data_IF_004785889242
#
_entry.id   IF_004785889242
#
_cell.length_a   1.000
_cell.length_b   1.000
_cell.length_c   1.000
_cell.angle_alpha   90.00
_cell.angle_beta   90.00
_cell.angle_gamma   90.00
#
_symmetry.space_group_name_H-M   'P 1'
#
loop_
_entity.id
_entity.type
_entity.pdbx_description
1 polymer ?
#
# COMPACT_ATOMS: atom_id res chain seq x y z
N UNK A 1 46.25 35.54 -41.38
CA UNK A 1 45.83 35.08 -40.16
C UNK A 1 44.91 34.35 -40.12
N UNK A 2 44.87 33.08 -39.27
CA UNK A 2 43.90 32.45 -38.81
C UNK A 2 43.02 32.78 -37.62
N UNK A 3 42.32 32.61 -38.35
CA UNK A 3 41.44 33.00 -36.49
C UNK A 3 40.85 31.47 -35.99
N UNK A 4 41.39 31.38 -34.89
CA UNK A 4 40.69 30.31 -34.34
C UNK A 4 39.36 30.52 -33.26
N UNK A 5 38.22 30.06 -33.97
CA UNK A 5 37.10 30.23 -32.91
C UNK A 5 36.88 29.35 -31.64
N UNK A 6 37.01 29.52 -30.84
CA UNK A 6 37.02 28.59 -29.83
C UNK A 6 35.81 28.28 -29.29
N UNK A 7 34.77 27.22 -29.63
CA UNK A 7 33.32 26.96 -29.46
C UNK A 7 33.57 26.25 -27.73
N UNK A 8 33.61 27.21 -26.83
CA UNK A 8 32.93 26.74 -25.28
C UNK A 8 31.55 25.44 -25.57
N UNK A 9 32.45 24.34 -25.35
CA UNK A 9 31.18 23.36 -25.01
C UNK A 9 30.96 23.30 -23.15
N UNK A 10 30.00 24.44 -23.01
CA UNK A 10 29.69 23.91 -21.45
C UNK A 10 28.69 21.98 -21.41
N UNK A 11 29.60 21.45 -20.86
CA UNK A 11 29.49 20.36 -20.08
C UNK A 11 27.74 21.07 -18.85
N UNK A 12 26.62 20.67 -19.34
CA UNK A 12 25.86 20.64 -18.20
C UNK A 12 25.71 18.96 -17.76
N UNK A 13 26.50 18.72 -16.69
CA UNK A 13 25.64 17.43 -15.67
C UNK A 13 24.36 17.95 -15.28
N UNK A 14 23.88 16.37 -15.01
CA UNK A 14 22.43 16.53 -15.06
C UNK A 14 22.92 16.41 -13.50
N UNK A 15 21.71 17.18 -12.62
CA UNK A 15 21.61 17.36 -11.04
C UNK A 15 20.70 15.71 -11.38
N UNK A 16 21.67 15.39 -10.57
CA UNK A 16 21.00 13.74 -9.33
C UNK A 16 19.95 14.24 -8.75
N UNK A 17 18.66 14.22 -8.80
CA UNK A 17 17.25 14.59 -7.77
C UNK A 17 17.27 13.30 -7.07
N UNK A 18 17.87 13.68 -5.51
CA UNK A 18 17.35 12.32 -4.83
C UNK A 18 15.74 12.95 -4.29
N UNK A 19 15.26 11.94 -4.24
CA UNK A 19 13.33 11.72 -3.84
C UNK A 19 13.82 11.57 -2.77
N UNK A 20 12.76 12.85 -2.10
CA UNK A 20 13.17 13.13 -0.71
C UNK A 20 11.92 12.00 0.14
N UNK A 21 12.21 11.97 1.51
CA UNK A 21 11.07 11.24 2.43
C UNK A 21 9.52 11.86 2.27
N UNK A 22 9.21 10.73 2.10
CA UNK A 22 7.06 11.94 2.22
C UNK A 22 6.77 12.10 3.49
N UNK A 23 6.38 12.98 3.78
CA UNK A 23 5.81 13.54 5.16
C UNK A 23 5.31 12.90 6.00
N UNK A 24 5.59 12.78 7.26
CA UNK A 24 5.58 11.88 8.71
C UNK A 24 4.00 12.07 8.54
N UNK A 25 3.03 12.76 7.80
CA UNK A 25 1.43 13.08 7.56
C UNK A 25 0.94 11.61 7.05
N UNK A 26 1.66 11.30 6.49
CA UNK A 26 0.97 9.88 5.58
C UNK A 26 1.26 9.00 6.20
N UNK A 27 1.89 8.94 7.28
CA UNK A 27 1.32 7.72 8.68
C UNK A 27 0.15 7.97 8.67
N UNK A 28 -0.48 9.25 8.79
CA UNK A 28 -1.88 9.17 9.70
C UNK A 28 -2.82 8.91 8.94
N UNK A 29 -2.87 8.54 7.89
CA UNK A 29 -4.10 7.61 7.00
C UNK A 29 -3.97 6.06 7.54
N UNK A 30 -2.51 5.64 8.29
CA UNK A 30 -2.62 3.99 8.23
C UNK A 30 -2.58 3.78 9.66
N UNK A 31 -3.17 2.09 10.06
CA UNK A 31 -4.23 1.70 10.87
C UNK A 31 -3.53 0.62 11.25
N UNK A 32 -3.63 -0.18 12.36
CA UNK A 32 -4.16 -1.62 12.37
C UNK A 32 -4.88 -2.01 12.67
N UNK A 33 -5.74 -2.86 11.99
CA UNK A 33 -7.18 -3.03 11.81
C UNK A 33 -7.53 -4.09 12.37
N UNK A 34 -8.83 -3.93 13.27
CA UNK A 34 -9.80 -5.40 13.91
C UNK A 34 -10.89 -5.56 12.65
N UNK A 35 -11.06 -6.79 12.28
CA UNK A 35 -12.68 -6.68 11.78
C UNK A 35 -13.50 -7.87 12.24
N UNK A 36 -14.31 -7.57 13.02
CA UNK A 36 -15.45 -8.34 13.68
C UNK A 36 -16.09 -8.56 12.04
N UNK A 37 -15.66 -10.44 12.63
CA UNK A 37 -16.74 -11.27 11.26
C UNK A 37 -17.41 -12.61 12.29
N UNK A 38 -18.34 -13.26 11.16
CA UNK A 38 -19.15 -14.04 11.95
C UNK A 38 -18.49 -15.37 12.44
N UNK A 39 -17.51 -15.55 12.09
CA UNK A 39 -16.72 -16.36 12.38
C UNK A 39 -15.32 -16.25 13.67
N UNK A 40 -15.80 -15.01 14.19
CA UNK A 40 -14.97 -14.20 15.32
C UNK A 40 -14.31 -13.07 14.44
N UNK A 41 -13.28 -12.46 15.83
CA UNK A 41 -12.44 -11.56 15.49
C UNK A 41 -10.76 -11.52 14.49
N UNK A 42 -10.71 -11.08 13.32
CA UNK A 42 -9.77 -11.32 12.30
C UNK A 42 -8.67 -9.63 13.15
N UNK A 43 -7.80 -10.13 13.67
CA UNK A 43 -6.40 -9.04 13.72
C UNK A 43 -4.79 -9.17 13.08
N UNK A 44 -5.01 -8.56 11.94
CA UNK A 44 -3.89 -9.41 11.37
C UNK A 44 -3.75 -8.07 9.62
N UNK A 45 -2.56 -7.84 9.97
CA UNK A 45 -2.05 -6.73 8.39
C UNK A 45 -1.89 -5.73 9.18
N UNK A 46 -2.50 -4.24 8.06
CA UNK A 46 -1.86 -3.29 7.96
C UNK A 46 -3.28 -2.52 7.24
N UNK A 47 -3.83 -1.47 7.55
CA UNK A 47 -4.84 -0.91 6.34
C UNK A 47 -4.38 0.42 6.35
N UNK A 48 -5.01 1.08 4.96
CA UNK A 48 -4.90 2.75 5.10
C UNK A 48 -6.00 3.22 4.47
N UNK A 49 -6.18 4.36 4.85
CA UNK A 49 -7.14 5.28 4.57
C UNK A 49 -7.22 5.69 2.71
N UNK A 50 -7.47 5.40 1.48
CA UNK A 50 -7.76 5.66 0.42
C UNK A 50 -8.61 7.23 -0.11
N UNK A 51 -8.78 8.20 -0.40
CA UNK A 51 -9.19 8.56 -1.68
C UNK A 51 -9.81 8.19 -2.59
N UNK A 52 -10.77 6.91 -2.27
CA UNK A 52 -11.15 6.67 -4.15
C UNK A 52 -11.35 7.40 -4.77
N UNK A 53 -10.88 7.21 -6.18
CA UNK A 53 -10.71 8.00 -7.20
C UNK A 53 -12.50 8.14 -8.45
N UNK A 54 -13.46 7.60 -7.27
CA UNK A 54 -15.05 6.99 -8.01
C UNK A 54 -15.08 9.09 -8.36
N UNK A 55 -16.64 8.77 -9.16
CA UNK A 55 -17.20 10.27 -9.40
C UNK A 55 -17.45 11.29 -8.79
N UNK A 56 -17.83 10.10 -7.31
CA UNK A 56 -17.96 11.04 -6.09
C UNK A 56 -17.20 10.54 -4.73
N UNK A 57 -15.51 10.99 -4.67
CA UNK A 57 -14.84 10.88 -4.49
C UNK A 57 -15.53 10.36 -2.81
N UNK A 58 -14.83 9.30 -2.30
CA UNK A 58 -15.15 8.75 -0.87
C UNK A 58 -13.92 7.91 -0.27
N UNK A 59 -13.85 8.19 1.06
CA UNK A 59 -12.30 7.53 1.38
C UNK A 59 -12.89 6.25 2.26
N UNK A 60 -11.76 5.27 1.91
CA UNK A 60 -12.18 4.06 2.00
C UNK A 60 -10.91 3.28 2.49
N UNK A 61 -11.16 2.21 3.15
CA UNK A 61 -10.18 1.86 4.44
C UNK A 61 -9.80 0.67 3.22
N UNK A 62 -8.56 0.49 2.68
CA UNK A 62 -8.11 -0.42 2.10
C UNK A 62 -7.40 -1.48 3.05
N UNK A 63 -7.11 -2.66 2.35
CA UNK A 63 -6.23 -3.53 2.96
C UNK A 63 -6.07 -5.39 1.90
N UNK A 64 -5.28 -5.98 2.14
CA UNK A 64 -5.23 -7.23 1.61
C UNK A 64 -6.36 -8.29 1.54
N UNK A 65 -6.73 -8.85 0.78
CA UNK A 65 -8.19 -9.82 0.54
C UNK A 65 -7.63 -11.33 1.75
N UNK A 66 -6.34 -11.65 0.92
CA UNK A 66 -5.28 -12.83 1.78
C UNK A 66 -5.35 -12.62 3.16
N UNK A 67 -6.34 -11.42 3.78
CA UNK A 67 -6.16 -11.78 5.31
C UNK A 67 -7.35 -12.68 6.31
N UNK A 68 -8.40 -12.64 5.27
CA UNK A 68 -9.74 -13.11 5.41
C UNK A 68 -9.63 -14.44 5.19
N UNK A 69 -8.54 -15.12 5.47
CA UNK A 69 -8.27 -16.51 5.34
C UNK A 69 -6.78 -16.78 6.53
N UNK A 70 -6.36 -18.33 6.04
CA UNK A 70 -5.44 -18.54 6.86
C UNK A 70 -4.04 -17.41 7.68
N UNK A 71 -3.71 -16.58 6.65
CA UNK A 71 -2.48 -15.54 6.85
C UNK A 71 -3.16 -14.74 7.95
N UNK A 72 -5.00 -14.04 8.30
CA UNK A 72 -5.20 -13.76 8.98
C UNK A 72 -6.12 -14.19 10.19
N UNK A 73 -5.39 -16.00 10.37
CA UNK A 73 -6.02 -16.70 11.39
C UNK A 73 -7.21 -17.35 11.34
N UNK A 74 -7.74 -17.34 10.14
CA UNK A 74 -8.92 -17.83 10.01
C UNK A 74 -8.63 -19.11 9.27
N UNK A 75 -9.49 -20.11 9.45
CA UNK A 75 -9.73 -21.76 9.22
C UNK A 75 -9.54 -21.84 7.29
N UNK A 76 -10.06 -20.85 6.78
CA UNK A 76 -10.54 -20.89 5.26
C UNK A 76 -10.37 -19.54 4.40
N UNK A 77 -9.69 -19.56 3.18
CA UNK A 77 -10.05 -18.37 2.30
C UNK A 77 -11.41 -18.06 2.40
N UNK A 78 -12.05 -16.58 2.53
CA UNK A 78 -12.89 -16.18 2.02
C UNK A 78 -12.78 -15.95 1.01
N UNK A 79 -14.07 -15.70 0.20
CA UNK A 79 -14.03 -15.05 -1.13
C UNK A 79 -14.58 -13.56 -1.62
N UNK A 80 -14.63 -13.09 -2.46
CA UNK A 80 -14.97 -11.83 -2.71
C UNK A 80 -16.41 -11.63 -2.51
N UNK A 81 -17.37 -12.34 -2.79
CA UNK A 81 -18.30 -12.20 -2.35
C UNK A 81 -19.22 -12.85 -1.74
N UNK A 82 -18.39 -13.47 -0.27
CA UNK A 82 -18.80 -13.95 0.94
C UNK A 82 -18.38 -12.91 1.71
N UNK A 83 -16.84 -11.98 1.47
CA UNK A 83 -16.47 -11.04 2.41
C UNK A 83 -17.91 -9.86 2.56
N UNK A 84 -18.85 -9.43 1.75
CA UNK A 84 -19.67 -8.22 2.47
C UNK A 84 -20.74 -9.03 3.12
N UNK A 85 -21.21 -10.34 3.62
CA UNK A 85 -22.08 -11.11 4.44
C UNK A 85 -21.49 -11.59 5.96
N UNK A 86 -19.87 -11.69 5.52
CA UNK A 86 -19.38 -12.26 6.42
C UNK A 86 -18.56 -11.46 7.97
N UNK A 87 -18.43 -10.19 7.25
CA UNK A 87 -17.39 -9.35 8.07
C UNK A 87 -18.65 -7.94 8.14
N UNK A 88 -19.21 -7.80 9.68
CA UNK A 88 -19.96 -6.81 10.07
C UNK A 88 -19.10 -5.85 10.53
N UNK A 89 -18.03 -5.07 11.27
CA UNK A 89 -17.48 -3.86 11.22
C UNK A 89 -16.09 -4.00 11.09
N UNK A 90 -15.36 -2.88 11.24
CA UNK A 90 -14.25 -2.60 10.88
C UNK A 90 -13.69 -1.85 11.96
N UNK A 91 -13.10 -1.74 12.92
CA UNK A 91 -12.20 -0.40 13.73
C UNK A 91 -10.80 -0.32 13.45
N UNK A 92 -10.49 0.48 13.14
CA UNK A 92 -8.91 0.64 12.25
C UNK A 92 -8.08 1.16 13.20
N UNK A 93 -7.33 1.49 14.03
CA UNK A 93 -6.00 2.19 15.37
C UNK A 93 -5.35 2.94 14.57
N UNK A 94 -5.02 4.25 14.74
CA UNK A 94 -4.08 4.86 13.47
C UNK A 94 -2.68 4.52 14.40
N UNK A 95 -1.50 4.63 13.34
CA UNK A 95 -0.33 4.45 13.57
C UNK A 95 0.16 5.63 13.98
N UNK A 96 -0.46 6.94 13.44
CA UNK A 96 -0.11 8.48 14.04
C UNK A 96 -1.15 9.32 14.12
N UNK A 97 -0.94 10.63 14.63
CA UNK A 97 -1.55 11.36 14.67
C UNK A 97 -3.28 11.84 15.04
N UNK A 98 -3.97 10.74 15.07
CA UNK A 98 -5.23 10.63 15.44
C UNK A 98 -5.29 9.96 16.91
N UNK A 99 -6.69 10.48 18.03
CA UNK A 99 -6.34 10.32 19.21
C UNK A 99 -7.74 8.86 18.87
N UNK A 100 -8.40 8.08 18.04
CA UNK A 100 -9.45 7.02 17.89
C UNK A 100 -9.55 6.06 16.89
N UNK A 101 -10.36 5.36 17.21
CA UNK A 101 -10.22 4.68 15.71
C UNK A 101 -10.60 5.33 14.60
N UNK A 102 -10.50 4.40 13.70
CA UNK A 102 -11.42 4.87 12.10
C UNK A 102 -12.58 3.74 12.04
N UNK A 103 -13.66 3.97 11.93
CA UNK A 103 -14.38 3.24 11.78
C UNK A 103 -15.48 3.00 10.71
N UNK A 104 -15.37 1.85 9.65
CA UNK A 104 -15.29 1.48 8.48
C UNK A 104 -16.75 0.07 8.50
N UNK A 105 -17.48 0.04 7.96
CA UNK A 105 -18.32 -0.76 7.76
C UNK A 105 -18.27 -2.35 6.54
N UNK A 106 -19.08 -2.85 6.10
CA UNK A 106 -19.00 -4.64 6.01
C UNK A 106 -18.27 -3.75 4.40
N UNK A 107 -17.44 -4.85 3.69
CA UNK A 107 -16.75 -4.40 2.59
C UNK A 107 -17.73 -4.38 1.46
N UNK A 108 -17.56 -3.49 0.48
CA UNK A 108 -17.56 -4.04 -0.88
C UNK A 108 -16.91 -5.00 -1.84
N UNK A 109 -17.81 -5.64 -2.08
CA UNK A 109 -17.77 -7.18 -3.18
C UNK A 109 -16.85 -6.72 -4.25
N UNK A 110 -15.25 -6.58 -4.27
CA UNK A 110 -14.71 -5.99 -5.35
C UNK A 110 -14.58 -7.63 -6.23
N UNK A 111 -15.60 -7.44 -7.55
CA UNK A 111 -15.15 -8.75 -8.33
C UNK A 111 -14.53 -9.51 -8.20
N UNK A 112 -14.15 -10.34 -8.02
CA UNK A 112 -12.65 -11.79 -8.81
C UNK A 112 -11.45 -10.83 -7.83
N UNK A 113 -11.96 -10.75 -6.65
CA UNK A 113 -10.80 -10.42 -6.00
C UNK A 113 -10.38 -11.66 -5.10
N UNK A 114 -9.46 -11.76 -4.99
CA UNK A 114 -8.49 -13.23 -4.68
C UNK A 114 -7.76 -13.13 -4.32
N UNK A 115 -6.51 -14.19 -2.94
CA UNK A 115 -5.96 -14.03 -2.25
C UNK A 115 -4.50 -13.85 -2.90
N UNK A 116 -3.14 -13.58 -2.93
CA UNK A 116 -2.31 -13.42 -3.34
C UNK A 116 -1.87 -15.16 -3.73
N UNK A 117 -1.95 -16.15 -2.43
CA UNK A 117 -1.95 -17.60 -3.19
C UNK A 117 -2.60 -18.72 -4.32
N UNK A 118 -3.83 -17.88 -3.97
CA UNK A 118 -4.58 -18.03 -5.60
C UNK A 118 -4.57 -18.16 -6.54
N UNK A 119 -4.43 -16.67 -6.93
CA UNK A 119 -4.20 -16.45 -8.28
C UNK A 119 -2.84 -15.22 -8.47
N UNK A 120 -1.85 -15.20 -7.64
CA UNK A 120 -1.26 -14.14 -7.75
C UNK A 120 -1.63 -12.40 -7.61
N UNK A 121 -0.38 -11.72 -7.09
CA UNK A 121 -0.44 -10.36 -6.78
C UNK A 121 -1.81 -9.02 -7.15
N UNK A 122 -2.37 -9.70 -8.16
CA UNK A 122 -2.63 -8.56 -8.79
C UNK A 122 -4.40 -8.07 -8.13
N UNK A 123 -5.03 -9.08 -7.45
CA UNK A 123 -6.15 -8.90 -7.27
C UNK A 123 -6.32 -8.98 -5.74
N UNK A 124 -5.18 -8.83 -4.50
CA UNK A 124 -5.37 -9.37 -3.56
C UNK A 124 -5.62 -7.81 -2.75
N UNK A 125 -6.76 -7.21 -3.04
CA UNK A 125 -7.43 -6.42 -2.18
C UNK A 125 -9.20 -6.58 -1.40
N UNK A 126 -9.15 -5.99 -0.45
CA UNK A 126 -10.28 -5.73 -0.03
C UNK A 126 -10.50 -4.22 0.58
N UNK A 127 -11.62 -3.67 0.63
CA UNK A 127 -12.24 -2.12 0.90
C UNK A 127 -13.52 -2.28 1.14
N UNK A 128 -13.42 -1.25 2.39
CA UNK A 128 -14.89 -0.44 3.56
C UNK A 128 -14.72 0.22 3.29
N UNK A 129 -15.87 0.56 3.23
CA UNK A 129 -16.57 2.56 3.38
C UNK A 129 -16.35 2.75 4.64
N UNK A 130 -15.84 4.33 4.75
CA UNK A 130 -15.39 5.00 6.08
C UNK A 130 -17.00 5.12 6.44
N UNK A 131 -17.20 5.58 7.49
CA UNK A 131 -18.29 6.19 8.55
C UNK A 131 -18.17 7.54 8.62
N UNK A 132 -17.50 7.88 8.94
CA UNK A 132 -17.07 9.49 8.49
C UNK A 132 -15.73 9.62 7.88
N UNK A 133 -16.29 10.48 7.27
CA UNK A 133 -15.60 11.07 5.78
C UNK A 133 -14.33 12.46 6.47
N UNK A 134 -14.66 12.82 7.31
CA UNK A 134 -13.62 13.45 8.02
C UNK A 134 -12.32 12.99 8.44
N UNK A 135 -11.75 11.80 8.00
CA UNK A 135 -10.26 11.10 8.14
C UNK A 135 -9.19 11.40 7.56
N UNK A 136 -8.01 11.91 7.80
CA UNK A 136 -7.24 11.98 7.32
C UNK A 136 -6.96 10.85 5.82
N UNK A 137 -6.67 11.18 4.53
CA UNK A 137 -6.83 9.78 3.48
C UNK A 137 -5.50 10.20 2.43
N UNK A 138 -5.12 9.33 1.76
CA UNK A 138 -4.31 9.33 1.06
C UNK A 138 -4.71 9.36 -0.23
N UNK A 139 -3.98 9.93 -1.31
CA UNK A 139 -4.40 10.23 -2.69
C UNK A 139 -3.81 8.86 -3.61
N UNK A 140 -4.30 8.53 -4.34
CA UNK A 140 -3.41 7.34 -5.86
C UNK A 140 -2.65 8.36 -6.72
N UNK A 141 -1.93 8.15 -6.86
CA UNK A 141 -0.66 8.82 -7.17
C UNK A 141 -1.15 8.92 -8.49
N UNK A 142 -0.72 9.98 -9.98
CA UNK A 142 -1.07 10.26 -11.08
C UNK A 142 -0.55 9.25 -11.99
N UNK A 143 0.90 8.57 -11.91
CA UNK A 143 1.44 7.90 -12.48
C UNK A 143 2.05 6.41 -12.16
N UNK A 144 2.22 5.64 -12.68
CA UNK A 144 2.89 4.25 -11.85
C UNK A 144 4.35 4.54 -12.18
N UNK A 145 4.93 4.06 -10.48
CA UNK A 145 6.40 4.48 -10.80
C UNK A 145 7.05 3.18 -11.39
N UNK A 146 8.28 3.56 -12.15
CA UNK A 146 9.61 3.10 -12.94
C UNK A 146 10.18 2.05 -12.52
N UNK A 147 10.94 1.17 -12.95
CA UNK A 147 11.97 0.64 -12.11
C UNK A 147 13.49 1.58 -11.95
N UNK A 148 13.88 1.74 -10.86
CA UNK A 148 14.86 2.82 -9.96
C UNK A 148 13.75 3.35 -9.36
N UNK A 149 12.87 3.77 -8.99
CA UNK A 149 11.84 5.14 -8.93
C UNK A 149 12.22 4.57 -7.27
N UNK A 150 12.12 5.81 -6.49
CA UNK A 150 12.36 5.21 -4.73
C UNK A 150 10.86 5.21 -4.44
N UNK A 151 10.52 4.04 -3.23
CA UNK A 151 8.81 4.18 -3.05
C UNK A 151 9.18 3.82 -1.04
N UNK A 152 8.25 4.18 -0.71
CA UNK A 152 7.91 3.70 0.98
C UNK A 152 6.61 3.21 1.09
N UNK A 153 7.48 1.77 1.60
CA UNK A 153 6.81 1.10 2.47
C UNK A 153 5.94 1.90 3.98
N UNK A 154 4.76 2.29 4.20
CA UNK A 154 4.17 2.80 5.08
C UNK A 154 4.00 2.21 6.42
N UNK A 155 4.42 1.84 7.48
CA UNK A 155 3.92 0.39 7.84
C UNK A 155 4.55 0.59 9.78
N UNK A 156 4.29 0.10 10.78
CA UNK A 156 5.19 -1.03 11.82
C UNK A 156 5.26 -1.80 10.93
N UNK A 157 7.07 -2.10 11.52
CA UNK A 157 7.57 -3.75 11.33
C UNK A 157 7.77 -4.09 12.55
N UNK A 158 7.67 -5.01 12.59
CA UNK A 158 8.15 -6.51 13.72
C UNK A 158 9.44 -6.80 13.68
N UNK A 159 10.54 -6.07 13.33
CA UNK A 159 11.90 -5.79 13.94
C UNK A 159 12.39 -5.43 12.61
N UNK A 160 13.77 -5.34 12.32
CA UNK A 160 15.05 -4.74 11.69
C UNK A 160 14.68 -3.23 11.96
N UNK A 161 14.08 -2.33 11.84
CA UNK A 161 14.26 -0.99 12.43
C UNK A 161 13.11 -0.55 13.72
N UNK A 162 13.59 0.58 13.62
CA UNK A 162 13.35 1.48 15.13
C UNK A 162 11.62 0.87 14.90
N UNK A 163 11.19 1.35 16.39
CA UNK A 163 9.59 1.16 16.40
C UNK A 163 9.02 2.03 16.18
N UNK A 164 9.57 3.28 16.36
CA UNK A 164 8.72 4.26 15.74
C UNK A 164 8.96 4.94 14.60
N UNK A 165 10.32 4.18 14.07
CA UNK A 165 9.78 4.29 12.20
C UNK A 165 8.68 3.76 11.06
N UNK A 166 8.06 4.45 10.54
CA UNK A 166 6.82 3.89 10.15
C UNK A 166 7.08 4.00 8.32
N UNK A 167 8.59 4.92 7.79
CA UNK A 167 8.84 5.14 6.43
C UNK A 167 10.09 4.11 6.09
N UNK A 168 9.24 2.79 5.63
CA UNK A 168 10.68 2.31 4.85
C UNK A 168 10.74 2.64 3.65
N UNK A 169 12.17 2.82 3.46
CA UNK A 169 12.31 2.89 1.86
C UNK A 169 13.01 2.11 1.21
N UNK A 170 12.42 1.77 -0.31
CA UNK A 170 12.77 0.99 -1.18
C UNK A 170 12.63 1.26 -2.30
N UNK A 171 13.42 0.58 -3.32
CA UNK A 171 13.36 0.54 -4.77
C UNK A 171 12.60 -0.36 -5.87
N UNK A 172 12.08 0.35 -7.01
CA UNK A 172 11.04 -0.36 -7.56
C UNK A 172 12.00 -1.25 -8.63
N UNK A 173 11.62 -2.22 -8.01
CA UNK A 173 12.64 -3.37 -9.54
C UNK A 173 11.65 -3.60 -10.61
N UNK A 174 10.54 -3.16 -10.42
CA UNK A 174 9.40 -3.79 -11.27
C UNK A 174 7.96 -3.43 -11.17
N UNK A 175 7.81 -2.71 -12.48
CA UNK A 175 6.36 -2.30 -12.36
C UNK A 175 5.51 -2.36 -13.41
N UNK A 176 4.58 -3.54 -13.55
CA UNK A 176 3.62 -3.99 -14.68
C UNK A 176 1.92 -3.35 -14.27
N UNK A 177 1.05 -3.89 -14.68
CA UNK A 177 -0.33 -4.26 -14.50
C UNK A 177 -0.39 -5.31 -13.32
N UNK A 178 0.21 -6.30 -13.80
CA UNK A 178 0.07 -7.54 -12.87
C UNK A 178 0.66 -7.41 -11.43
N UNK A 179 1.95 -6.59 -11.53
CA UNK A 179 2.32 -6.66 -10.00
C UNK A 179 3.36 -5.47 -9.77
N UNK A 180 3.46 -4.78 -8.61
CA UNK A 180 4.59 -4.01 -8.37
C UNK A 180 5.27 -4.76 -7.43
N UNK A 181 6.91 -4.35 -7.72
CA UNK A 181 7.76 -5.11 -7.00
C UNK A 181 8.77 -4.45 -6.30
N UNK A 182 9.47 -4.02 -5.78
CA UNK A 182 10.49 -3.22 -5.11
C UNK A 182 11.73 -4.01 -4.31
N UNK A 183 13.01 -3.59 -3.98
CA UNK A 183 13.60 -4.01 -3.19
C UNK A 183 13.86 -2.89 -1.74
N UNK A 184 13.39 -3.29 -0.51
CA UNK A 184 14.34 -2.66 0.89
C UNK A 184 15.72 -2.12 0.83
N UNK A 185 15.63 -1.03 1.24
CA UNK A 185 17.50 -0.25 1.21
C UNK A 185 18.05 -1.16 2.50
N UNK A 186 16.88 -1.74 3.74
CA UNK A 186 17.15 -2.32 4.54
C UNK A 186 16.93 -3.84 4.56
N UNK A 187 18.09 -4.44 4.48
CA UNK A 187 17.43 -6.24 4.30
C UNK A 187 17.38 -6.52 5.46
N UNK A 188 17.54 -6.19 6.56
CA UNK A 188 17.42 -6.51 8.27
C UNK A 188 16.20 -6.55 8.41
N UNK A 189 15.22 -6.09 7.33
CA UNK A 189 13.49 -5.95 7.95
C UNK A 189 12.81 -6.74 7.80
N UNK A 190 11.33 -6.87 8.76
CA UNK A 190 11.11 -7.90 8.83
C UNK A 190 9.66 -7.53 8.84
N UNK A 191 9.09 -7.57 8.17
CA UNK A 191 7.49 -7.55 7.33
C UNK A 191 6.53 -8.32 7.75
N UNK A 192 6.30 -9.15 9.24
CA UNK A 192 5.66 -9.48 9.61
C UNK A 192 3.91 -8.49 9.86
N UNK A 193 3.28 -8.65 9.48
CA UNK A 193 1.53 -8.18 9.68
C UNK A 193 1.54 -6.53 8.92
N UNK A 194 2.73 -6.50 7.65
CA UNK A 194 2.66 -5.26 6.51
C UNK A 194 1.68 -5.72 5.63
N UNK A 195 0.90 -6.76 5.49
CA UNK A 195 0.14 -6.53 4.29
C UNK A 195 -1.46 -5.85 4.36
N UNK A 196 -1.25 -5.39 3.09
CA UNK A 196 -2.31 -4.70 3.32
C UNK A 196 -1.84 -3.04 3.36
N UNK A 197 -0.36 -2.71 3.64
CA UNK A 197 0.00 -1.29 3.54
C UNK A 197 -0.24 -0.64 2.54
N UNK A 198 -0.08 0.97 2.01
CA UNK A 198 0.17 1.57 1.35
C UNK A 198 2.10 1.18 0.98
N UNK A 199 2.00 1.41 -0.63
CA UNK A 199 3.36 1.82 -0.81
C UNK A 199 3.10 3.25 -1.47
N UNK A 200 4.08 3.91 -1.07
CA UNK A 200 4.05 5.48 -1.54
C UNK A 200 4.93 6.28 -2.43
N UNK A 201 4.98 6.76 -3.37
CA UNK A 201 6.23 7.54 -3.67
C UNK A 201 6.47 8.93 -2.74
N UNK A 202 7.45 9.33 -2.95
CA UNK A 202 8.28 10.70 -2.65
C UNK A 202 6.93 12.21 -1.85
N UNK A 203 5.82 12.29 -3.10
CA UNK A 203 4.64 12.99 -2.47
C UNK A 203 3.83 12.29 -1.45
N UNK A 204 3.98 11.39 -1.05
CA UNK A 204 3.21 10.79 -0.57
C UNK A 204 1.70 10.14 -0.87
N UNK A 205 2.09 9.75 -2.25
CA UNK A 205 0.96 8.95 -3.02
C UNK A 205 0.98 7.83 -3.03
N UNK A 206 -0.12 6.95 -3.11
CA UNK A 206 -0.08 5.16 -3.56
C UNK A 206 0.01 5.00 -4.43
N UNK A 207 1.13 4.40 -5.05
CA UNK A 207 1.98 3.63 -6.03
C UNK A 207 1.49 1.97 -5.70
N UNK A 208 0.94 1.63 -4.85
CA UNK A 208 0.75 0.38 -4.70
C UNK A 208 -0.14 -0.08 -3.25
N UNK A 209 -0.49 -1.37 -3.18
CA UNK A 209 -0.91 -2.01 -2.10
C UNK A 209 0.05 -3.29 -1.19
N UNK A 210 0.94 -3.22 -0.74
CA UNK A 210 1.37 -4.12 -0.36
C UNK A 210 1.05 -5.65 0.39
N UNK A 211 1.14 -6.73 -0.32
CA UNK A 211 0.71 -7.98 -0.14
C UNK A 211 1.22 -9.20 0.63
N UNK A 212 2.97 -9.19 0.25
CA UNK A 212 3.79 -10.03 0.72
C UNK A 212 5.55 -9.44 0.13
N UNK A 213 6.40 -10.15 0.82
CA UNK A 213 7.59 -10.18 0.58
C UNK A 213 8.33 -11.75 0.03
N UNK A 214 9.61 -11.26 -0.49
CA UNK A 214 10.36 -12.24 -0.68
C UNK A 214 11.60 -11.87 0.37
N UNK A 215 12.13 -12.79 0.28
CA UNK A 215 13.66 -12.52 0.59
C UNK A 215 15.09 -13.23 0.16
N UNK A 216 15.71 -12.72 -0.66
CA UNK A 216 16.79 -13.33 -0.87
C UNK A 216 18.10 -13.76 -0.13
N UNK A 217 18.98 -14.17 -0.45
CA UNK A 217 20.17 -13.87 0.58
C UNK A 217 20.80 -12.75 1.52
N UNK A 218 20.69 -11.72 0.94
CA UNK A 218 21.27 -10.55 0.86
C UNK A 218 19.97 -9.43 0.75
N UNK A 219 18.99 -9.54 0.73
CA UNK A 219 17.97 -8.26 -0.03
C UNK A 219 16.79 -9.27 0.79
N UNK A 220 16.35 -8.14 0.75
CA UNK A 220 14.10 -8.12 0.97
C UNK A 220 13.30 -7.50 -0.20
N UNK A 221 12.45 -8.17 -0.50
CA UNK A 221 11.94 -7.68 -1.96
C UNK A 221 10.42 -7.84 -1.42
N UNK A 222 9.65 -6.35 -1.30
CA UNK A 222 8.30 -6.26 -1.48
C UNK A 222 7.20 -6.55 -2.42
N UNK A 223 6.12 -7.05 -2.39
CA UNK A 223 5.38 -7.67 -3.23
C UNK A 223 4.19 -6.84 -3.38
N UNK A 224 3.23 -5.67 -4.23
CA UNK A 224 2.37 -5.33 -3.82
C UNK A 224 1.70 -5.18 -5.08
N UNK A 225 -0.15 -5.14 -4.89
CA UNK A 225 -0.83 -4.84 -6.22
C UNK A 225 -0.61 -3.26 -6.75
N UNK A 226 -0.84 -3.06 -8.02
CA UNK A 226 -0.38 -1.80 -8.38
C UNK A 226 -1.25 -0.75 -8.49
N UNK A 227 -0.89 0.39 -8.25
CA UNK A 227 -1.58 1.52 -8.85
C UNK A 227 -2.45 1.50 -9.51
N UNK A 228 -2.12 1.15 -11.05
CA UNK A 228 -3.49 0.87 -11.65
C UNK A 228 -4.71 0.30 -11.27
N UNK A 229 -4.28 -1.18 -10.95
CA UNK A 229 -4.87 -2.27 -10.31
C UNK A 229 -5.86 -1.83 -9.21
N UNK A 230 -5.49 -1.10 -8.59
CA UNK A 230 -6.03 -0.18 -7.48
C UNK A 230 -7.31 0.77 -7.62
N UNK A 231 -6.85 1.84 -9.04
CA UNK A 231 -7.76 2.22 -9.51
C UNK A 231 -8.58 1.45 -10.54
N UNK A 232 -8.85 0.50 -11.28
CA UNK A 232 -9.56 -0.40 -11.99
C UNK A 232 -10.53 -0.91 -11.31
N UNK A 233 -9.84 -1.61 -10.27
CA UNK A 233 -11.08 -2.21 -8.84
C UNK A 233 -11.79 -1.52 -8.29
N UNK A 234 -11.31 -0.28 -7.78
CA UNK A 234 -12.01 0.65 -7.19
C UNK A 234 -13.23 1.66 -8.53
N UNK A 235 -12.55 2.15 -9.40
CA UNK A 235 -13.66 2.68 -10.51
C UNK A 235 -15.07 1.62 -10.47
N UNK A 236 -15.31 0.58 -10.62
CA UNK A 236 -16.43 -0.33 -10.54
C UNK A 236 -17.54 -0.22 -9.73
N UNK A 237 -16.79 0.24 -8.53
CA UNK A 237 -17.88 0.17 -6.66
C UNK A 237 -18.64 1.52 -7.09
N UNK A 238 -19.78 1.44 -7.43
CA UNK A 238 -21.06 2.34 -7.55
C UNK A 238 -21.56 3.22 -6.14
#
# INVERSE_FOLDING_TARGET
MLRFSACLMSLLLPAVSMAAEPAAATAQSVCKPKFDSLEGLIEAGTAFVLQAPTKTPRPMLMTAHHLFGPAGGVERQLGWDELPSSIVAVECAPLAGQSGPILAVAPVGIKHARSYAEDGPLRDLAAFPIKDLNVPALKLAAADPKPGDTVWLVARVSGGASPQQLLHKAKVLKSDPGILEYSYDNSAIVLRATSGAPIVNDAGEVVGLNIGSRKGAHSVAGVAVPRKTLLSSLAGIK
#
